data_IF_825142957919
#
_entry.id   IF_825142957919
#
_cell.length_a   1.000
_cell.length_b   1.000
_cell.length_c   1.000
_cell.angle_alpha   90.00
_cell.angle_beta   90.00
_cell.angle_gamma   90.00
#
_symmetry.space_group_name_H-M   'P 1'
#
loop_
_entity.id
_entity.type
_entity.pdbx_description
1 polymer ?
#
# COMPACT_ATOMS: atom_id res chain seq x y z
N UNK A 1 -35.98 11.77 -13.56
CA UNK A 1 -35.79 12.29 -13.21
C UNK A 1 -36.27 13.93 -13.18
N UNK A 2 -35.38 14.54 -13.33
CA UNK A 2 -35.36 16.07 -14.48
C UNK A 2 -36.35 16.51 -15.20
N UNK A 3 -36.69 15.63 -16.09
CA UNK A 3 -38.38 15.92 -17.01
C UNK A 3 -39.11 16.17 -16.12
N UNK A 4 -39.74 15.53 -14.91
CA UNK A 4 -40.63 15.88 -14.25
C UNK A 4 -40.62 17.23 -13.76
N UNK A 5 -39.33 17.45 -13.26
CA UNK A 5 -38.93 18.95 -12.25
C UNK A 5 -39.34 19.98 -13.44
N UNK A 6 -38.67 19.62 -14.65
CA UNK A 6 -38.81 20.96 -15.46
C UNK A 6 -40.01 21.33 -15.96
N UNK A 7 -41.23 19.98 -15.97
CA UNK A 7 -42.39 20.50 -16.83
C UNK A 7 -43.21 21.02 -15.29
N UNK A 8 -42.72 20.67 -14.12
CA UNK A 8 -43.70 21.60 -13.27
C UNK A 8 -42.83 22.68 -13.02
N UNK A 9 -41.80 23.14 -13.44
CA UNK A 9 -41.21 24.49 -13.14
C UNK A 9 -42.18 25.22 -14.16
N UNK A 10 -42.32 24.97 -15.68
CA UNK A 10 -43.14 25.78 -16.75
C UNK A 10 -44.58 25.35 -16.36
N UNK A 11 -44.69 24.73 -15.64
CA UNK A 11 -46.68 25.04 -15.18
C UNK A 11 -46.52 25.65 -14.31
N UNK A 12 -45.67 25.87 -13.24
CA UNK A 12 -45.42 27.07 -12.15
C UNK A 12 -45.56 28.46 -12.70
N UNK A 13 -45.19 28.59 -13.90
CA UNK A 13 -44.90 29.70 -14.78
C UNK A 13 -45.72 30.22 -15.24
N UNK A 14 -45.88 29.06 -15.76
CA UNK A 14 -47.68 29.66 -16.81
C UNK A 14 -48.67 29.98 -15.67
N UNK A 15 -49.13 29.58 -14.21
CA UNK A 15 -50.06 29.18 -13.32
C UNK A 15 -49.83 31.37 -12.53
N UNK A 16 -48.62 31.65 -13.00
CA UNK A 16 -47.89 32.76 -12.12
C UNK A 16 -48.22 33.86 -13.32
N UNK A 17 -47.72 33.32 -14.39
CA UNK A 17 -48.37 34.40 -15.59
C UNK A 17 -49.42 34.51 -15.50
N UNK A 18 -50.69 33.66 -15.60
CA UNK A 18 -52.10 33.82 -15.24
C UNK A 18 -52.90 34.75 -13.86
N UNK A 19 -52.14 34.60 -13.22
CA UNK A 19 -52.58 35.36 -11.98
C UNK A 19 -52.08 36.64 -11.86
N UNK A 20 -50.85 37.36 -12.77
CA UNK A 20 -50.49 38.64 -13.54
C UNK A 20 -51.30 38.61 -13.94
N UNK A 21 -52.22 38.44 -15.01
CA UNK A 21 -53.13 38.54 -16.36
C UNK A 21 -54.68 39.11 -15.32
N UNK A 22 -55.40 38.08 -14.73
CA UNK A 22 -56.52 38.34 -13.97
C UNK A 22 -56.23 39.26 -12.82
N UNK A 23 -54.65 39.94 -12.24
CA UNK A 23 -55.15 41.28 -11.65
C UNK A 23 -55.10 42.31 -12.58
N UNK A 24 -54.52 42.03 -13.32
CA UNK A 24 -54.08 43.34 -14.74
C UNK A 24 -55.87 43.23 -15.04
N UNK A 25 -56.06 42.60 -15.85
CA UNK A 25 -57.59 42.38 -16.77
C UNK A 25 -59.09 42.87 -15.48
N UNK A 26 -58.63 42.40 -13.93
CA UNK A 26 -59.51 42.92 -13.38
C UNK A 26 -59.50 44.45 -13.33
N UNK A 27 -58.43 45.23 -12.80
CA UNK A 27 -58.68 46.42 -13.25
C UNK A 27 -58.76 47.23 -14.16
N UNK A 28 -58.87 46.71 -15.50
CA UNK A 28 -58.84 47.15 -16.19
C UNK A 28 -60.35 47.05 -16.62
N UNK A 29 -61.15 45.99 -16.32
CA UNK A 29 -62.85 45.98 -16.13
C UNK A 29 -63.04 46.60 -15.36
N UNK A 30 -62.77 47.49 -14.21
CA UNK A 30 -63.10 48.61 -13.52
C UNK A 30 -62.67 49.79 -13.82
N UNK A 31 -62.11 50.03 -15.02
CA UNK A 31 -61.80 51.17 -15.63
C UNK A 31 -60.67 52.16 -14.61
N UNK A 32 -59.72 51.71 -13.53
CA UNK A 32 -58.98 52.10 -12.83
C UNK A 32 -57.61 51.63 -13.16
N UNK A 33 -56.95 52.78 -12.82
CA UNK A 33 -55.35 52.24 -12.69
C UNK A 33 -55.34 51.39 -11.57
N UNK A 34 -54.26 50.42 -11.66
CA UNK A 34 -53.61 49.53 -10.42
C UNK A 34 -53.17 49.86 -8.86
N UNK A 35 -53.55 49.78 -8.06
CA UNK A 35 -53.33 49.76 -6.67
C UNK A 35 -51.87 49.60 -6.41
N UNK A 36 -51.54 50.26 -5.12
CA UNK A 36 -50.68 50.21 -4.62
C UNK A 36 -50.31 48.99 -4.04
N UNK A 37 -51.62 48.29 -3.42
CA UNK A 37 -51.54 46.67 -3.01
C UNK A 37 -51.37 45.51 -4.38
N UNK A 38 -52.03 45.86 -5.45
CA UNK A 38 -51.70 44.99 -6.67
C UNK A 38 -50.80 45.47 -7.33
N UNK A 39 -49.81 46.44 -7.41
CA UNK A 39 -48.64 46.66 -7.93
C UNK A 39 -47.88 45.56 -7.00
N UNK A 40 -47.59 45.66 -5.60
CA UNK A 40 -47.06 44.81 -4.28
C UNK A 40 -47.15 43.69 -4.64
N UNK A 41 -48.31 42.78 -5.41
CA UNK A 41 -48.65 41.77 -6.01
C UNK A 41 -48.02 41.42 -6.75
N UNK A 42 -47.77 42.09 -7.63
CA UNK A 42 -47.22 41.86 -9.32
C UNK A 42 -45.61 41.34 -9.09
N UNK A 43 -45.12 42.35 -8.69
CA UNK A 43 -43.28 42.85 -7.91
C UNK A 43 -43.20 41.14 -7.57
N UNK A 44 -44.25 41.11 -6.58
CA UNK A 44 -43.43 39.60 -5.70
C UNK A 44 -44.06 38.18 -6.53
N UNK A 45 -45.21 38.15 -7.66
CA UNK A 45 -45.10 37.16 -8.93
C UNK A 45 -44.34 37.27 -10.01
N UNK A 46 -43.85 38.41 -10.25
CA UNK A 46 -42.37 38.42 -11.18
C UNK A 46 -41.33 38.01 -10.67
N UNK A 47 -41.08 38.58 -9.00
CA UNK A 47 -39.78 37.46 -8.58
C UNK A 47 -40.03 36.14 -8.39
N UNK A 48 -41.14 35.59 -8.27
CA UNK A 48 -41.32 34.32 -8.20
C UNK A 48 -40.92 33.72 -9.61
N UNK A 49 -41.58 34.53 -10.55
CA UNK A 49 -41.19 33.73 -11.82
C UNK A 49 -39.97 34.09 -12.21
N UNK A 50 -39.11 34.93 -12.26
CA UNK A 50 -37.53 34.77 -12.10
C UNK A 50 -36.59 33.56 -11.19
N UNK A 51 -37.29 33.53 -10.27
CA UNK A 51 -36.71 32.37 -9.19
C UNK A 51 -37.36 31.18 -9.94
N UNK A 52 -38.23 30.76 -10.53
CA UNK A 52 -38.19 29.74 -11.59
C UNK A 52 -37.63 29.73 -13.05
N UNK A 53 -37.51 30.90 -13.43
CA UNK A 53 -36.55 30.61 -14.70
C UNK A 53 -35.50 30.12 -14.06
N UNK A 54 -35.12 30.99 -13.12
CA UNK A 54 -33.45 30.72 -12.61
C UNK A 54 -32.87 28.72 -12.72
N UNK A 55 -34.00 28.38 -12.18
CA UNK A 55 -34.46 26.94 -11.91
C UNK A 55 -34.25 26.03 -12.87
N UNK A 56 -35.04 26.29 -14.11
CA UNK A 56 -35.27 26.07 -15.49
C UNK A 56 -33.79 25.94 -15.90
N UNK A 57 -33.13 27.25 -16.00
CA UNK A 57 -32.06 27.39 -16.77
C UNK A 57 -30.63 26.36 -16.10
N UNK A 58 -30.74 26.28 -15.03
CA UNK A 58 -29.93 25.40 -14.00
C UNK A 58 -30.15 24.34 -13.94
N UNK A 59 -31.29 23.55 -14.30
CA UNK A 59 -31.78 22.19 -14.79
C UNK A 59 -31.21 22.08 -16.34
N UNK A 60 -31.55 23.23 -17.49
CA UNK A 60 -30.93 22.85 -18.81
C UNK A 60 -29.61 22.90 -19.02
N UNK A 61 -28.51 23.80 -17.91
CA UNK A 61 -27.08 23.42 -17.96
C UNK A 61 -26.59 22.29 -17.50
N UNK A 62 -27.42 21.53 -16.13
CA UNK A 62 -26.84 20.49 -15.87
C UNK A 62 -27.20 19.11 -17.42
N UNK A 63 -28.11 19.54 -17.50
CA UNK A 63 -28.32 18.43 -18.38
C UNK A 63 -27.31 18.57 -19.88
N UNK A 64 -27.30 19.71 -20.08
CA UNK A 64 -26.27 20.11 -21.02
C UNK A 64 -24.81 19.77 -21.01
N UNK A 65 -24.02 19.83 -19.77
CA UNK A 65 -23.29 19.38 -19.11
C UNK A 65 -22.94 17.61 -18.77
N UNK A 66 -24.49 17.12 -18.56
CA UNK A 66 -24.38 15.72 -18.59
C UNK A 66 -23.91 15.02 -19.73
N UNK A 67 -25.27 15.85 -20.90
CA UNK A 67 -24.92 15.09 -22.31
C UNK A 67 -23.24 15.55 -22.63
N UNK A 68 -22.51 16.50 -22.87
CA UNK A 68 -21.01 16.86 -23.00
C UNK A 68 -20.59 16.12 -22.25
N UNK A 69 -20.75 15.79 -21.09
CA UNK A 69 -19.67 14.50 -20.59
C UNK A 69 -19.99 12.90 -20.74
N UNK A 70 -21.31 12.92 -21.38
CA UNK A 70 -21.55 11.59 -22.11
C UNK A 70 -21.23 11.33 -23.69
N UNK A 71 -21.02 12.83 -24.39
CA UNK A 71 -20.72 12.51 -25.66
C UNK A 71 -19.12 12.22 -25.54
N UNK A 72 -18.05 12.80 -24.74
CA UNK A 72 -16.51 13.19 -24.44
C UNK A 72 -16.30 11.49 -24.15
N UNK A 73 -17.36 11.28 -23.32
CA UNK A 73 -17.23 9.53 -22.45
C UNK A 73 -17.29 8.77 -24.17
N UNK A 74 -17.70 9.30 -25.19
CA UNK A 74 -18.04 8.67 -26.17
C UNK A 74 -17.10 8.73 -27.10
N UNK A 75 -16.58 9.78 -27.30
CA UNK A 75 -15.21 9.93 -27.54
C UNK A 75 -13.65 8.89 -27.37
N UNK A 76 -13.80 8.70 -25.82
CA UNK A 76 -13.49 7.34 -25.24
C UNK A 76 -14.19 6.64 -25.91
N UNK A 77 -13.59 5.98 -26.85
CA UNK A 77 -14.07 4.72 -27.14
C UNK A 77 -13.39 3.72 -25.93
N UNK A 78 -13.83 3.18 -25.08
CA UNK A 78 -13.15 2.28 -24.28
C UNK A 78 -12.30 1.36 -25.20
N UNK A 79 -11.16 1.19 -25.52
CA UNK A 79 -10.48 -0.53 -25.69
C UNK A 79 -11.51 -0.57 -24.74
N UNK A 80 -11.85 -2.08 -25.55
CA UNK A 80 -12.84 -2.57 -24.71
C UNK A 80 -11.78 -3.53 -23.91
N UNK A 81 -11.72 -2.66 -22.83
CA UNK A 81 -11.57 -3.37 -21.81
C UNK A 81 -12.26 -4.33 -21.52
N UNK A 82 -12.40 -5.46 -21.75
CA UNK A 82 -12.54 -6.77 -21.19
C UNK A 82 -12.19 -6.57 -19.79
N UNK A 83 -13.28 -6.29 -18.97
CA UNK A 83 -13.26 -6.46 -17.52
C UNK A 83 -12.87 -7.47 -17.07
N UNK A 84 -11.87 -8.23 -17.56
CA UNK A 84 -11.27 -9.67 -17.25
C UNK A 84 -10.76 -9.27 -15.57
N UNK A 85 -11.70 -9.83 -14.59
CA UNK A 85 -11.08 -10.06 -13.18
C UNK A 85 -9.87 -11.03 -13.36
N UNK A 86 -9.19 -10.91 -12.09
CA UNK A 86 -7.87 -11.56 -11.86
C UNK A 86 -8.41 -12.93 -12.55
N UNK A 87 -9.67 -13.35 -11.74
CA UNK A 87 -10.14 -14.83 -12.31
C UNK A 87 -10.61 -15.15 -13.75
N UNK A 88 -10.94 -14.49 -14.66
CA UNK A 88 -10.73 -14.63 -16.09
C UNK A 88 -9.69 -14.33 -16.45
N UNK A 89 -8.55 -13.54 -16.49
CA UNK A 89 -7.47 -13.36 -16.64
C UNK A 89 -6.80 -15.28 -16.39
N UNK A 90 -6.47 -15.44 -15.37
CA UNK A 90 -6.55 -16.92 -15.29
C UNK A 90 -7.26 -17.95 -15.68
N UNK A 91 -8.80 -17.63 -15.81
CA UNK A 91 -9.23 -18.68 -16.63
C UNK A 91 -8.87 -18.71 -18.89
N UNK A 92 -8.73 -17.37 -19.18
CA UNK A 92 -8.48 -17.45 -20.08
C UNK A 92 -6.57 -18.13 -20.64
N UNK A 93 -5.67 -18.13 -19.67
CA UNK A 93 -4.77 -18.50 -19.20
C UNK A 93 -4.53 -20.09 -19.25
N UNK A 94 -5.70 -20.75 -19.01
CA UNK A 94 -6.33 -22.10 -17.95
C UNK A 94 -6.25 -22.75 -20.14
N UNK A 95 -7.42 -21.89 -20.55
CA UNK A 95 -7.50 -22.35 -21.75
C UNK A 95 -7.02 -21.66 -22.79
N UNK A 96 -5.76 -21.61 -22.49
CA UNK A 96 -4.71 -21.56 -23.41
C UNK A 96 -4.56 -20.04 -24.19
N UNK A 97 -6.00 -18.84 -24.09
CA UNK A 97 -6.19 -17.85 -25.06
C UNK A 97 -4.98 -17.28 -24.43
N UNK A 98 -4.30 -16.73 -23.19
CA UNK A 98 -2.78 -15.99 -23.13
C UNK A 98 -1.90 -17.02 -22.59
N UNK A 99 -0.90 -17.09 -23.25
CA UNK A 99 0.44 -17.78 -22.81
C UNK A 99 0.82 -17.07 -21.73
N UNK A 100 0.69 -15.94 -21.25
CA UNK A 100 1.38 -15.03 -20.23
C UNK A 100 0.63 -13.74 -19.97
N UNK A 101 1.01 -13.06 -18.57
CA UNK A 101 -0.03 -12.11 -18.50
C UNK A 101 1.26 -11.38 -17.34
N UNK A 102 1.36 -10.03 -17.66
CA UNK A 102 2.52 -8.86 -16.56
C UNK A 102 1.33 -8.46 -16.03
N UNK A 103 1.37 -8.34 -14.79
CA UNK A 103 0.58 -7.63 -13.28
C UNK A 103 1.87 -6.32 -13.44
N UNK A 104 1.96 -5.62 -13.52
CA UNK A 104 1.88 -3.86 -13.70
C UNK A 104 1.75 -3.44 -12.35
N UNK A 105 2.93 -3.37 -11.43
CA UNK A 105 2.89 -2.58 -9.80
C UNK A 105 1.75 -1.29 -10.21
N UNK A 106 0.99 -1.37 -9.22
CA UNK A 106 0.46 -0.50 -9.12
C UNK A 106 1.00 0.86 -8.25
N UNK A 107 1.41 1.96 -8.48
CA UNK A 107 1.70 3.66 -8.06
C UNK A 107 0.51 3.45 -7.14
N UNK A 108 0.73 3.48 -5.22
CA UNK A 108 -0.31 4.27 -4.77
C UNK A 108 -1.00 5.13 -5.40
N UNK A 109 -2.04 5.22 -6.02
CA UNK A 109 -2.59 6.32 -6.43
C UNK A 109 -3.92 6.50 -5.61
N UNK A 110 -3.90 7.81 -4.59
CA UNK A 110 -5.39 7.82 -3.59
C UNK A 110 -5.99 7.18 -4.29
N UNK A 111 -7.53 6.82 -3.39
CA UNK A 111 -8.77 6.41 -3.73
C UNK A 111 -9.32 7.90 -4.48
N UNK A 112 -9.54 7.76 -5.51
CA UNK A 112 -10.33 8.46 -6.33
C UNK A 112 -11.14 8.01 -7.45
N UNK A 113 -12.25 7.96 -7.26
CA UNK A 113 -13.48 6.89 -8.38
C UNK A 113 -13.59 5.60 -8.33
N UNK A 114 -14.98 4.94 -7.94
CA UNK A 114 -15.25 3.53 -7.76
C UNK A 114 -15.41 2.83 -8.94
N UNK A 115 -14.70 3.36 -10.46
CA UNK A 115 -15.07 2.89 -11.89
C UNK A 115 -13.34 1.73 -11.84
N UNK A 116 -12.26 1.93 -11.06
CA UNK A 116 -11.23 0.72 -11.28
C UNK A 116 -10.60 0.23 -10.26
N UNK A 117 -11.83 -0.38 -9.25
CA UNK A 117 -11.51 -1.46 -8.27
C UNK A 117 -11.40 -2.64 -8.38
N UNK A 118 -11.63 -3.71 -9.83
CA UNK A 118 -11.34 -4.84 -10.05
C UNK A 118 -10.18 -5.07 -10.57
N UNK A 119 -9.09 -4.41 -10.98
CA UNK A 119 -7.89 -4.57 -11.70
C UNK A 119 -6.68 -4.86 -10.50
N UNK A 120 -6.94 -3.92 -9.52
CA UNK A 120 -5.89 -3.92 -8.23
C UNK A 120 -5.72 -5.17 -7.76
N UNK A 121 -6.61 -5.96 -7.13
CA UNK A 121 -7.32 -7.22 -6.57
C UNK A 121 -6.40 -8.40 -6.47
N UNK A 122 -5.85 -8.77 -7.84
CA UNK A 122 -4.67 -9.97 -7.52
C UNK A 122 -3.66 -9.61 -7.01
N UNK A 123 -2.84 -8.64 -7.56
CA UNK A 123 -1.63 -8.34 -7.03
C UNK A 123 -1.84 -7.89 -5.76
N UNK A 124 -2.38 -6.61 -5.34
CA UNK A 124 -2.43 -6.61 -3.81
C UNK A 124 -3.08 -7.38 -2.81
N UNK A 125 -3.71 -8.55 -3.46
CA UNK A 125 -4.11 -9.79 -2.40
C UNK A 125 -2.46 -10.47 -2.50
N UNK A 126 -1.92 -10.87 -3.41
CA UNK A 126 -0.36 -11.61 -3.10
C UNK A 126 0.50 -10.62 -2.20
N UNK A 127 0.66 -9.39 -2.97
CA UNK A 127 1.43 -8.74 -1.97
C UNK A 127 0.80 -8.19 -0.40
N UNK A 128 -0.60 -8.62 0.01
CA UNK A 128 -0.54 -8.66 1.28
C UNK A 128 -0.76 -9.93 1.65
N UNK A 129 -0.69 -10.91 1.23
CA UNK A 129 -0.55 -12.12 1.68
C UNK A 129 1.41 -12.51 2.55
N UNK A 130 1.87 -11.71 1.17
CA UNK A 130 3.42 -11.66 1.18
C UNK A 130 3.70 -10.89 2.42
N UNK A 131 3.15 -10.15 2.78
CA UNK A 131 3.63 -8.52 3.81
C UNK A 131 3.05 -9.63 5.25
N UNK A 132 1.91 -10.23 5.28
CA UNK A 132 1.82 -11.31 6.35
C UNK A 132 2.59 -12.89 6.99
N UNK A 133 3.77 -12.68 5.90
CA UNK A 133 5.01 -14.11 5.51
C UNK A 133 5.84 -13.51 6.77
N UNK A 134 6.46 -12.40 6.51
CA UNK A 134 7.25 -11.24 7.02
C UNK A 134 7.54 -10.03 7.28
N UNK A 135 8.41 -9.18 8.29
CA UNK A 135 7.79 -7.94 8.67
C UNK A 135 8.99 -7.28 7.62
N UNK A 136 9.43 -7.50 6.67
CA UNK A 136 10.70 -6.83 6.11
C UNK A 136 9.59 -5.94 4.78
N UNK A 137 8.88 -6.38 4.23
CA UNK A 137 8.39 -5.84 2.73
C UNK A 137 7.09 -4.64 3.72
N UNK A 138 6.64 -4.62 5.19
CA UNK A 138 5.80 -3.85 5.66
C UNK A 138 7.10 -2.84 6.55
N UNK A 139 7.97 -3.24 6.74
CA UNK A 139 8.76 -2.24 7.82
C UNK A 139 9.95 -1.55 6.69
N UNK A 140 10.01 -2.02 5.55
CA UNK A 140 11.45 -1.30 4.62
C UNK A 140 10.63 -0.32 3.58
N UNK A 141 11.93 0.01 3.18
CA UNK A 141 11.27 1.06 1.94
C UNK A 141 10.86 0.67 0.57
N UNK A 142 9.97 0.15 -0.26
CA UNK A 142 10.20 -0.62 -1.45
C UNK A 142 10.23 0.26 -2.40
N UNK A 143 10.66 -0.31 -3.39
CA UNK A 143 10.47 0.50 -5.02
C UNK A 143 9.93 -0.22 -5.76
N UNK A 144 9.49 -0.43 -6.07
CA UNK A 144 8.50 -0.88 -7.33
C UNK A 144 9.16 -0.44 -8.50
N UNK A 145 9.85 -1.13 -9.52
CA UNK A 145 10.30 -0.64 -10.70
C UNK A 145 9.64 -1.43 -12.17
N UNK A 146 9.79 -1.06 -13.10
CA UNK A 146 9.19 -1.57 -14.70
C UNK A 146 10.70 -2.58 -15.06
N UNK A 147 11.72 -2.28 -14.62
CA UNK A 147 12.85 -2.54 -15.22
C UNK A 147 13.74 -3.39 -14.04
N UNK A 148 13.94 -4.41 -14.18
CA UNK A 148 14.92 -5.57 -13.55
C UNK A 148 16.70 -5.13 -13.46
N UNK A 149 16.71 -3.84 -13.66
CA UNK A 149 17.96 -3.44 -13.95
C UNK A 149 18.24 -2.88 -12.36
N UNK A 150 20.19 -3.21 -11.96
CA UNK A 150 20.66 -2.79 -10.74
C UNK A 150 20.09 -0.78 -11.01
N UNK A 151 20.53 -0.64 -9.68
CA UNK A 151 20.45 1.00 -9.94
C UNK A 151 20.71 1.43 -8.42
N UNK A 152 21.32 2.81 -8.62
CA UNK A 152 21.70 3.68 -7.42
C UNK A 152 20.71 4.38 -6.61
N UNK A 153 21.24 4.03 -5.22
CA UNK A 153 20.20 5.05 -4.41
C UNK A 153 21.56 6.11 -3.77
N UNK A 154 21.37 7.70 -4.10
CA UNK A 154 22.42 8.15 -2.97
C UNK A 154 21.74 8.23 -1.55
N UNK A 155 22.92 7.66 -0.79
CA UNK A 155 22.53 7.53 0.82
C UNK A 155 23.25 8.91 1.65
N UNK A 156 22.59 9.74 2.72
CA UNK A 156 23.31 10.34 3.19
C UNK A 156 24.11 9.51 4.22
N UNK A 157 25.16 9.73 4.32
CA UNK A 157 26.55 8.68 5.40
C UNK A 157 27.09 9.71 6.57
N UNK A 158 27.25 10.90 6.10
CA UNK A 158 27.36 12.07 7.26
C UNK A 158 26.58 13.09 7.39
N UNK A 159 26.47 13.65 8.07
CA UNK A 159 25.56 14.69 8.60
C UNK A 159 26.55 16.30 8.62
N UNK A 160 26.17 17.18 8.22
CA UNK A 160 26.21 18.82 8.39
C UNK A 160 26.62 18.74 10.04
N UNK A 161 27.52 19.44 10.28
CA UNK A 161 27.68 20.19 11.63
C UNK A 161 27.68 21.18 12.21
N UNK A 162 26.90 22.11 12.79
CA UNK A 162 26.95 23.54 13.01
C UNK A 162 28.30 23.45 14.39
N UNK A 163 28.88 24.34 14.18
CA UNK A 163 30.10 24.79 15.12
C UNK A 163 30.11 26.47 15.55
N UNK A 164 30.01 26.51 17.23
CA UNK A 164 29.93 28.10 17.51
C UNK A 164 30.74 28.77 16.91
N UNK A 165 30.79 30.39 16.05
CA UNK A 165 31.51 31.15 15.49
C UNK A 165 31.59 32.37 16.66
N UNK A 166 32.78 32.66 16.65
CA UNK A 166 33.15 34.23 17.58
C UNK A 166 32.66 35.54 16.11
N UNK A 167 32.11 36.32 16.73
CA UNK A 167 31.73 37.59 16.06
C UNK A 167 33.18 38.00 15.12
N UNK A 168 33.08 38.47 14.26
CA UNK A 168 34.10 38.28 13.32
C UNK A 168 34.67 37.77 12.71
N UNK A 169 34.73 35.89 12.99
CA UNK A 169 36.09 35.29 12.48
C UNK A 169 34.71 34.19 11.32
N UNK A 170 35.48 33.63 10.09
CA UNK A 170 34.58 33.27 9.27
C UNK A 170 34.51 31.71 9.34
N UNK A 171 33.30 30.90 9.10
CA UNK A 171 32.33 30.41 9.35
C UNK A 171 32.71 29.23 8.49
N UNK A 172 32.83 27.89 9.54
CA UNK A 172 33.65 26.93 8.66
C UNK A 172 32.45 26.33 8.01
N UNK A 173 33.04 25.68 6.40
CA UNK A 173 32.07 25.22 5.50
C UNK A 173 32.30 23.67 6.56
N UNK A 174 30.85 23.10 6.12
CA UNK A 174 30.24 21.60 6.70
C UNK A 174 29.76 20.89 5.48
N UNK A 175 29.93 20.00 4.75
CA UNK A 175 28.84 19.57 4.03
C UNK A 175 28.82 18.37 4.31
N UNK A 176 27.28 17.92 3.97
CA UNK A 176 26.76 16.25 4.29
C UNK A 176 27.66 15.50 2.96
N UNK A 177 27.92 14.19 3.67
CA UNK A 177 28.55 13.20 2.42
C UNK A 177 27.24 12.43 1.93
N UNK A 178 27.76 11.72 1.07
CA UNK A 178 26.66 11.03 0.42
C UNK A 178 27.35 9.59 -0.19
N UNK A 179 27.24 8.33 -0.21
CA UNK A 179 27.03 7.26 -0.59
C UNK A 179 26.49 6.61 -1.33
N UNK A 180 27.05 5.85 -2.40
CA UNK A 180 25.77 5.12 -3.44
C UNK A 180 25.18 3.68 -2.94
N UNK A 181 24.35 3.34 -2.66
CA UNK A 181 23.38 2.37 -2.58
C UNK A 181 23.34 1.29 -3.83
N UNK A 182 23.61 0.49 -3.81
CA UNK A 182 23.76 -0.17 -5.35
C UNK A 182 22.97 -0.88 -4.99
N UNK A 183 21.27 -1.26 -5.29
CA UNK A 183 20.66 -2.76 -5.49
C UNK A 183 20.48 -3.25 -6.98
N UNK A 184 20.59 -4.31 -6.82
CA UNK A 184 20.39 -5.58 -7.75
C UNK A 184 19.38 -6.48 -7.93
N UNK A 185 18.34 -6.39 -8.28
CA UNK A 185 16.91 -7.27 -8.23
C UNK A 185 17.05 -8.08 -8.92
N UNK A 186 17.38 -9.47 -8.32
CA UNK A 186 17.90 -11.09 -8.60
C UNK A 186 16.29 -11.61 -9.54
N UNK A 187 16.26 -12.27 -10.20
CA UNK A 187 15.49 -13.17 -10.53
C UNK A 187 15.40 -13.89 -9.86
N UNK A 188 13.43 -14.34 -9.27
CA UNK A 188 13.19 -15.14 -8.30
C UNK A 188 12.01 -15.82 -9.26
N UNK A 189 11.89 -17.18 -8.62
CA UNK A 189 10.76 -17.54 -10.10
C UNK A 189 10.48 -19.66 -9.20
N UNK A 190 9.38 -19.43 -9.33
CA UNK A 190 8.84 -20.47 -9.02
C UNK A 190 7.77 -21.49 -9.83
N UNK A 191 7.57 -22.25 -10.15
CA UNK A 191 6.34 -22.92 -11.16
C UNK A 191 5.04 -24.06 -9.75
N UNK A 192 4.63 -23.79 -10.23
CA UNK A 192 2.86 -24.51 -9.40
C UNK A 192 2.55 -25.36 -10.39
N UNK A 193 1.99 -26.48 -10.04
CA UNK A 193 1.68 -27.22 -11.47
C UNK A 193 0.38 -27.54 -10.69
N UNK A 194 -0.83 -27.99 -11.81
CA UNK A 194 -2.06 -28.06 -11.26
C UNK A 194 -2.73 -29.00 -12.27
N UNK A 195 -3.25 -30.32 -11.92
CA UNK A 195 -3.60 -31.16 -12.52
C UNK A 195 -5.18 -30.84 -13.44
N UNK A 196 -5.18 -31.29 -14.24
CA UNK A 196 -6.40 -30.64 -15.42
C UNK A 196 -7.67 -31.27 -14.92
N UNK A 197 -7.59 -32.23 -14.45
CA UNK A 197 -8.78 -32.85 -13.74
C UNK A 197 -9.41 -31.75 -12.63
N UNK A 198 -8.62 -31.31 -11.60
CA UNK A 198 -8.97 -30.57 -11.27
C UNK A 198 -9.12 -29.38 -11.10
N UNK A 199 -9.26 -29.04 -12.03
CA UNK A 199 -9.23 -27.97 -13.39
C UNK A 199 -10.82 -27.92 -13.63
N UNK A 200 -11.16 -28.56 -14.15
CA UNK A 200 -12.08 -29.14 -15.16
C UNK A 200 -14.19 -29.83 -13.77
N UNK A 201 -13.27 -30.14 -12.88
CA UNK A 201 -14.37 -30.49 -11.40
C UNK A 201 -14.70 -29.41 -11.13
N UNK A 202 -14.43 -28.47 -11.14
CA UNK A 202 -14.91 -26.97 -10.93
C UNK A 202 -15.40 -26.42 -9.27
N UNK A 203 -15.08 -27.94 -8.02
CA UNK A 203 -15.37 -27.62 -7.13
C UNK A 203 -14.58 -26.84 -5.93
N UNK A 204 -13.35 -26.57 -6.59
CA UNK A 204 -12.21 -25.83 -6.18
C UNK A 204 -12.02 -24.47 -6.55
N UNK A 205 -11.93 -23.57 -6.16
CA UNK A 205 -11.60 -21.67 -6.26
C UNK A 205 -9.81 -22.29 -6.73
N UNK A 206 -9.63 -22.54 -7.80
CA UNK A 206 -8.03 -22.82 -8.32
C UNK A 206 -7.55 -21.47 -8.27
N UNK A 207 -8.09 -19.90 -8.71
CA UNK A 207 -7.22 -18.83 -8.48
C UNK A 207 -7.16 -17.97 -6.90
N UNK A 208 -8.04 -18.50 -6.25
CA UNK A 208 -8.19 -17.91 -4.58
C UNK A 208 -6.17 -19.05 -4.00
N UNK A 209 -6.36 -20.11 -4.25
CA UNK A 209 -5.57 -20.83 -4.16
C UNK A 209 -4.38 -20.87 -5.19
N UNK A 210 -4.01 -20.40 -5.83
CA UNK A 210 -2.78 -20.22 -6.69
C UNK A 210 -2.27 -18.44 -5.77
N UNK A 211 -3.25 -17.90 -5.53
CA UNK A 211 -3.36 -16.70 -5.25
C UNK A 211 -2.49 -16.99 -3.95
N UNK A 212 -2.96 -17.95 -3.03
CA UNK A 212 -2.16 -17.91 -1.34
C UNK A 212 -0.87 -18.41 -1.60
N UNK A 213 -0.95 -19.51 -2.85
CA UNK A 213 0.27 -20.26 -2.76
C UNK A 213 1.64 -19.02 -3.00
N UNK A 214 0.92 -18.67 -4.27
CA UNK A 214 2.09 -17.30 -4.67
C UNK A 214 2.38 -16.45 -4.25
N UNK A 215 1.37 -15.57 -2.91
CA UNK A 215 1.74 -14.98 -2.08
C UNK A 215 2.96 -14.96 -0.40
N UNK A 216 2.20 -16.51 -0.32
CA UNK A 216 3.37 -17.10 0.73
C UNK A 216 4.60 -17.11 0.12
N UNK A 217 4.74 -18.43 -1.07
CA UNK A 217 6.09 -17.91 -1.63
C UNK A 217 6.61 -17.35 -1.46
N UNK A 218 6.34 -15.97 -2.55
CA UNK A 218 7.22 -14.20 -2.66
C UNK A 218 7.52 -13.71 -1.50
N UNK A 219 6.79 -14.20 -0.21
CA UNK A 219 6.74 -13.28 1.08
C UNK A 219 7.64 -14.28 1.45
N UNK A 220 8.06 -15.71 2.00
CA UNK A 220 8.98 -16.58 2.11
C UNK A 220 10.29 -16.10 1.92
N UNK A 221 10.19 -15.78 0.21
CA UNK A 221 11.75 -15.92 0.23
C UNK A 221 11.98 -14.48 -0.25
N UNK A 222 11.29 -12.87 -0.55
CA UNK A 222 11.44 -11.92 -0.01
C UNK A 222 11.91 -11.93 1.36
N UNK A 223 11.57 -12.07 2.21
CA UNK A 223 11.83 -12.20 3.55
C UNK A 223 13.27 -12.66 4.10
N UNK A 224 13.82 -14.05 3.14
CA UNK A 224 15.38 -14.73 3.39
C UNK A 224 16.01 -13.74 2.46
N UNK A 225 15.51 -13.61 1.54
CA UNK A 225 16.81 -12.61 1.01
C UNK A 225 17.46 -11.33 1.25
N UNK A 226 15.82 -10.39 1.35
CA UNK A 226 16.20 -9.44 2.87
C UNK A 226 16.86 -9.60 4.02
N UNK A 227 16.71 -10.58 4.53
CA UNK A 227 17.48 -11.27 6.01
C UNK A 227 18.76 -11.36 5.39
N UNK A 228 19.04 -12.05 4.37
CA UNK A 228 20.61 -12.08 4.13
C UNK A 228 21.08 -10.90 3.76
N UNK A 229 20.85 -9.94 3.44
CA UNK A 229 20.85 -8.51 2.88
C UNK A 229 21.49 -7.96 4.29
N UNK A 230 20.46 -7.66 5.37
CA UNK A 230 20.43 -7.31 6.36
C UNK A 230 21.56 -7.89 7.04
N UNK A 231 21.67 -9.35 7.24
CA UNK A 231 22.50 -10.00 8.16
C UNK A 231 24.10 -9.65 7.38
N UNK A 232 24.13 -9.57 6.56
CA UNK A 232 25.59 -9.09 5.52
C UNK A 232 26.16 -7.68 6.13
N UNK A 233 25.32 -6.99 6.42
CA UNK A 233 25.92 -5.39 6.65
C UNK A 233 25.72 -4.97 8.17
N UNK A 234 24.67 -5.60 9.06
CA UNK A 234 24.48 -5.45 10.25
C UNK A 234 25.90 -4.98 11.14
N UNK A 235 25.41 -4.55 12.09
CA UNK A 235 27.22 -4.56 13.55
C UNK A 235 26.75 -5.39 13.85
N UNK A 236 27.38 -5.76 14.39
CA UNK A 236 28.01 -6.24 16.03
C UNK A 236 27.48 -5.58 16.66
N UNK A 237 26.41 -6.12 17.61
CA UNK A 237 25.82 -4.83 19.08
C UNK A 237 27.08 -5.50 20.02
N UNK A 238 26.19 -6.69 20.38
CA UNK A 238 26.72 -8.08 21.45
C UNK A 238 26.63 -8.78 21.28
N UNK A 239 27.92 -9.58 22.10
CA UNK A 239 28.08 -10.86 22.25
C UNK A 239 27.20 -11.72 23.79
N UNK A 240 26.36 -12.58 23.52
CA UNK A 240 25.74 -12.91 24.68
C UNK A 240 27.21 -14.24 25.48
N UNK A 241 26.86 -14.14 26.17
CA UNK A 241 28.02 -14.87 27.46
C UNK A 241 27.76 -16.46 26.83
N UNK A 242 26.70 -16.81 26.44
CA UNK A 242 26.88 -18.29 26.51
C UNK A 242 25.92 -18.65 25.28
N UNK A 243 26.05 -19.80 24.24
CA UNK A 243 25.33 -20.10 22.90
C UNK A 243 24.01 -20.53 23.16
N UNK A 244 23.65 -20.78 24.50
CA UNK A 244 22.09 -20.87 24.46
C UNK A 244 20.94 -19.96 25.24
N UNK A 245 22.11 -18.85 25.73
CA UNK A 245 20.92 -18.00 26.49
C UNK A 245 21.78 -16.37 26.26
N UNK A 246 20.50 -15.65 26.27
CA UNK A 246 21.10 -13.92 26.56
C UNK A 246 19.96 -13.34 27.68
N UNK A 247 20.65 -12.78 28.37
CA UNK A 247 19.79 -11.59 29.49
C UNK A 247 18.78 -10.53 28.87
N UNK A 248 18.36 -10.00 29.97
CA UNK A 248 17.25 -8.34 29.62
C UNK A 248 18.56 -7.62 29.22
N UNK A 249 19.91 -7.67 29.84
CA UNK A 249 20.97 -6.45 29.96
C UNK A 249 21.29 -6.91 28.34
N UNK A 250 21.60 -7.47 27.71
CA UNK A 250 22.07 -7.82 26.28
C UNK A 250 20.98 -7.31 25.43
N UNK A 251 19.82 -7.46 25.81
CA UNK A 251 18.61 -6.89 25.14
C UNK A 251 18.75 -4.96 25.10
N UNK A 252 19.13 -5.05 26.44
CA UNK A 252 19.08 -3.27 27.09
C UNK A 252 20.30 -2.64 25.92
N UNK A 253 21.28 -3.78 26.07
CA UNK A 253 23.02 -3.15 25.49
C UNK A 253 22.87 -2.77 23.64
N UNK A 254 21.81 -4.01 23.15
CA UNK A 254 21.68 -3.92 21.56
C UNK A 254 21.10 -3.01 21.12
N UNK A 255 20.14 -2.33 22.12
CA UNK A 255 19.47 -1.11 21.79
C UNK A 255 20.25 0.13 22.02
N UNK A 256 21.40 0.08 22.78
CA UNK A 256 21.91 1.23 22.75
C UNK A 256 23.29 1.50 22.54
N UNK A 257 23.33 0.25 21.76
CA UNK A 257 24.77 -0.38 20.66
C UNK A 257 24.43 0.47 19.33
N UNK A 258 23.15 0.52 18.40
CA UNK A 258 22.75 1.76 17.96
C UNK A 258 23.11 2.89 17.57
N UNK A 259 23.18 3.54 16.73
CA UNK A 259 23.48 4.92 16.79
C UNK A 259 22.37 6.30 16.97
N UNK A 260 22.52 6.61 18.19
CA UNK A 260 21.34 7.70 18.83
C UNK A 260 20.45 8.45 17.99
N UNK A 261 21.11 8.79 16.71
CA UNK A 261 19.81 9.57 15.80
C UNK A 261 18.72 8.03 15.17
N UNK A 262 19.55 7.24 14.37
CA UNK A 262 18.94 5.91 14.18
C UNK A 262 17.79 5.44 14.85
N UNK A 263 18.17 5.62 16.48
CA UNK A 263 17.36 4.75 17.37
C UNK A 263 16.24 5.55 17.99
N UNK A 264 16.44 7.10 17.58
CA UNK A 264 15.09 7.86 17.39
C UNK A 264 13.92 8.49 16.56
N UNK A 265 14.52 7.50 15.43
CA UNK A 265 13.51 7.64 14.27
C UNK A 265 12.70 6.52 13.98
N UNK A 266 11.35 7.37 13.22
CA UNK A 266 10.33 6.07 13.41
C UNK A 266 10.55 4.96 12.84
N UNK A 267 9.86 3.17 13.10
CA UNK A 267 9.85 2.33 12.49
C UNK A 267 10.74 1.53 13.01
N UNK A 268 12.26 2.20 14.20
CA UNK A 268 13.28 1.46 14.86
C UNK A 268 12.92 0.48 15.72
N UNK A 269 12.49 -1.34 16.04
CA UNK A 269 12.38 -1.89 17.02
C UNK A 269 13.29 -3.38 16.58
N UNK A 270 13.11 -4.27 17.32
CA UNK A 270 13.57 -5.45 17.73
C UNK A 270 12.92 -6.49 17.01
N UNK A 271 13.56 -6.96 16.29
CA UNK A 271 13.28 -8.51 15.20
C UNK A 271 13.65 -9.91 15.73
N UNK A 272 13.19 -10.38 15.56
CA UNK A 272 13.98 -12.02 16.13
C UNK A 272 12.33 -13.20 15.76
N UNK A 273 12.86 -14.49 15.88
CA UNK A 273 12.10 -15.34 15.53
C UNK A 273 11.28 -15.80 16.56
N UNK A 274 10.15 -16.48 16.39
CA UNK A 274 9.07 -17.23 17.10
C UNK A 274 9.85 -17.63 18.45
N UNK A 275 10.03 -18.58 17.99
CA UNK A 275 11.14 -18.99 19.70
C UNK A 275 11.97 -18.79 20.30
N UNK A 276 12.84 -17.48 19.66
CA UNK A 276 13.47 -16.68 20.49
C UNK A 276 12.79 -15.28 21.09
N UNK A 277 11.04 -15.24 20.85
CA UNK A 277 10.49 -14.58 21.50
C UNK A 277 9.97 -15.02 22.11
N UNK A 278 9.81 -16.32 22.00
CA UNK A 278 9.32 -17.37 23.31
C UNK A 278 10.34 -17.88 24.87
N UNK A 279 11.21 -17.33 24.21
CA UNK A 279 12.42 -17.19 25.09
C UNK A 279 12.49 -16.07 25.85
N UNK A 280 12.24 -15.06 25.01
CA UNK A 280 12.09 -13.51 26.00
C UNK A 280 11.75 -13.19 26.81
N UNK A 281 9.87 -13.88 25.92
CA UNK A 281 8.98 -14.16 27.61
C UNK A 281 9.22 -14.94 28.53
N UNK A 282 10.27 -16.09 28.95
CA UNK A 282 10.83 -16.53 29.98
C UNK A 282 11.39 -15.98 30.81
N UNK A 283 12.08 -14.79 30.42
CA UNK A 283 13.22 -14.28 30.98
C UNK A 283 12.61 -14.04 32.25
N UNK A 284 12.97 -13.69 33.30
CA UNK A 284 13.10 -13.42 34.54
C UNK A 284 14.32 -12.97 35.89
N UNK A 285 13.72 -11.91 36.42
CA UNK A 285 14.11 -11.69 37.35
C UNK A 285 15.21 -11.69 38.40
N UNK A 286 15.86 -11.55 39.38
CA UNK A 286 16.68 -11.82 40.31
C UNK A 286 15.29 -13.13 41.49
N UNK A 287 14.42 -12.35 41.47
CA UNK A 287 13.50 -13.28 42.56
C UNK A 287 12.50 -13.66 41.97
N UNK A 288 13.21 -14.39 40.27
CA UNK A 288 12.06 -15.55 39.66
C UNK A 288 10.83 -14.80 39.12
N UNK A 289 10.06 -13.54 39.05
CA UNK A 289 9.23 -12.91 38.13
C UNK A 289 9.50 -13.26 36.68
N UNK A 290 8.66 -13.00 36.30
CA UNK A 290 8.87 -12.73 34.89
C UNK A 290 8.53 -11.52 34.37
N UNK A 291 9.87 -11.35 33.89
CA UNK A 291 9.62 -9.39 33.70
C UNK A 291 8.86 -9.35 32.40
N UNK A 292 7.95 -10.26 31.51
CA UNK A 292 7.27 -10.00 30.34
C UNK A 292 5.91 -10.24 31.00
N UNK A 293 4.53 -9.73 31.72
CA UNK A 293 3.54 -10.61 31.55
C UNK A 293 3.10 -11.51 31.11
N UNK A 294 3.39 -13.01 31.31
CA UNK A 294 2.55 -14.04 30.36
C UNK A 294 1.27 -14.01 30.60
N UNK A 295 0.27 -13.04 31.65
CA UNK A 295 -1.35 -13.16 31.70
C UNK A 295 -1.62 -11.77 30.14
N UNK A 296 -0.65 -10.71 30.52
CA UNK A 296 -1.20 -9.60 29.30
C UNK A 296 -0.75 -10.04 28.03
N UNK A 297 -0.78 -10.56 27.11
CA UNK A 297 -0.70 -11.28 25.78
C UNK A 297 0.70 -10.89 25.22
N UNK A 298 0.74 -10.93 23.67
CA UNK A 298 2.00 -10.76 23.34
C UNK A 298 2.84 -9.14 23.89
N UNK A 299 3.96 -9.20 24.10
CA UNK A 299 4.42 -8.08 24.25
C UNK A 299 4.48 -7.46 23.11
N UNK A 300 3.95 -6.33 22.49
CA UNK A 300 4.35 -5.65 21.34
C UNK A 300 5.52 -5.15 21.38
N UNK A 301 5.84 -5.14 22.31
CA UNK A 301 7.64 -3.83 22.67
C UNK A 301 7.80 -4.58 23.62
N UNK A 302 9.33 -4.40 23.32
CA UNK A 302 10.39 -4.65 24.44
C UNK A 302 11.20 -3.50 25.01
N UNK A 303 11.07 -3.18 26.00
CA UNK A 303 12.08 -1.01 26.34
C UNK A 303 10.83 -0.72 25.94
N UNK A 304 9.37 -0.32 25.65
CA UNK A 304 9.03 0.20 25.31
C UNK A 304 8.64 0.29 23.24
N UNK A 305 10.01 -0.45 22.75
CA UNK A 305 9.99 0.01 21.11
C UNK A 305 9.56 -1.15 20.39
N UNK A 306 9.02 -1.53 19.57
CA UNK A 306 8.18 -2.35 18.67
C UNK A 306 8.95 -3.07 18.55
N UNK A 307 8.40 -4.67 18.52
CA UNK A 307 9.07 -6.13 18.25
C UNK A 307 8.46 -6.82 17.17
N UNK A 308 9.06 -7.22 15.96
CA UNK A 308 9.15 -7.65 14.87
C UNK A 308 8.99 -9.16 14.70
N UNK A 309 8.04 -10.06 14.92
CA UNK A 309 8.39 -11.26 14.46
C UNK A 309 8.75 -11.85 13.13
N UNK A 310 9.59 -12.45 13.31
CA UNK A 310 10.61 -12.63 11.81
C UNK A 310 11.65 -14.18 11.73
N UNK A 311 10.62 -14.92 10.79
CA UNK A 311 10.97 -16.85 10.61
C UNK A 311 12.28 -16.77 9.74
N UNK A 312 12.49 -15.98 8.88
CA UNK A 312 13.87 -15.48 8.66
C UNK A 312 15.16 -15.61 9.51
N UNK A 313 14.76 -14.85 10.80
CA UNK A 313 15.97 -14.93 12.00
C UNK A 313 16.27 -15.78 12.07
N UNK A 314 17.84 -16.64 12.80
CA UNK A 314 18.05 -17.80 13.35
C UNK A 314 17.66 -18.06 14.48
N UNK A 315 17.15 -19.15 14.58
CA UNK A 315 16.72 -19.78 16.16
C UNK A 315 18.44 -19.53 17.17
N UNK A 316 18.19 -19.78 18.37
CA UNK A 316 18.83 -19.57 19.64
C UNK A 316 20.01 -21.05 19.41
N UNK A 317 21.16 -20.12 19.21
CA UNK A 317 22.37 -21.48 18.89
C UNK A 317 23.86 -21.02 19.10
N UNK A 318 24.68 -21.66 19.09
CA UNK A 318 25.99 -21.16 18.80
C UNK A 318 26.53 -20.37 17.70
N UNK A 319 27.34 -19.18 17.67
CA UNK A 319 27.17 -18.09 16.91
C UNK A 319 25.88 -17.59 16.03
N UNK A 320 25.00 -17.62 16.59
CA UNK A 320 23.72 -17.48 15.94
C UNK A 320 23.25 -15.48 16.46
N UNK A 321 23.16 -14.80 15.14
CA UNK A 321 22.39 -13.73 15.63
C UNK A 321 20.59 -13.54 15.51
N UNK A 322 20.60 -13.79 16.64
CA UNK A 322 19.26 -14.59 17.27
C UNK A 322 18.16 -13.37 17.81
N UNK A 323 18.81 -12.16 17.55
CA UNK A 323 17.85 -10.72 17.82
C UNK A 323 19.06 -10.03 17.26
N UNK A 324 17.86 -9.00 16.13
CA UNK A 324 18.35 -7.76 15.93
C UNK A 324 17.69 -6.63 16.10
N UNK A 325 18.19 -5.50 16.52
CA UNK A 325 17.70 -4.14 16.58
C UNK A 325 18.19 -3.04 15.82
N UNK A 326 17.59 -2.29 14.97
CA UNK A 326 17.27 -0.80 14.77
C UNK A 326 16.24 -0.32 13.67
N UNK A 327 16.69 0.18 12.56
CA UNK A 327 15.80 1.01 12.29
C UNK A 327 15.71 0.68 10.69
N UNK A 328 14.40 0.03 10.69
CA UNK A 328 14.06 -0.73 9.41
C UNK A 328 13.69 -0.10 8.14
N UNK A 329 13.12 0.74 8.32
CA UNK A 329 13.42 2.24 6.81
C UNK A 329 14.47 2.13 6.52
N UNK A 330 15.91 1.95 7.10
CA UNK A 330 17.05 1.96 6.25
C UNK A 330 17.19 0.19 5.35
N UNK A 331 16.50 -0.38 5.38
CA UNK A 331 16.62 -1.33 4.96
C UNK A 331 15.22 -1.04 3.01
N UNK A 332 16.39 -0.88 2.11
CA UNK A 332 15.89 -0.62 1.00
C UNK A 332 15.76 -1.72 0.07
N UNK A 333 14.39 -1.98 -0.78
CA UNK A 333 14.03 -2.62 -1.24
C UNK A 333 13.40 -2.67 -2.96
N UNK A 334 14.48 -3.11 -3.54
CA UNK A 334 13.71 -3.19 -5.37
C UNK A 334 12.94 -4.32 -5.94
N UNK A 335 12.02 -4.04 -6.17
CA UNK A 335 11.21 -5.28 -6.85
C UNK A 335 10.90 -4.85 -8.16
N UNK A 336 10.52 -5.84 -9.08
CA UNK A 336 9.72 -5.84 -10.11
C UNK A 336 8.01 -6.00 -10.12
N UNK A 337 7.58 -6.02 -11.14
CA UNK A 337 6.20 -6.79 -10.95
C UNK A 337 6.12 -8.33 -11.25
N UNK A 338 5.01 -9.05 -10.75
CA UNK A 338 5.04 -10.32 -10.95
C UNK A 338 4.78 -10.61 -12.44
N UNK A 339 5.32 -11.24 -13.28
CA UNK A 339 5.04 -12.41 -14.41
C UNK A 339 4.65 -13.26 -14.08
N UNK A 340 3.31 -13.60 -14.99
CA UNK A 340 2.35 -15.21 -14.55
C UNK A 340 2.71 -16.06 -16.12
N UNK A 341 2.98 -16.72 -16.15
CA UNK A 341 2.88 -17.49 -17.23
C UNK A 341 2.32 -18.69 -17.77
N UNK A 342 1.91 -19.58 -18.17
CA UNK A 342 1.14 -21.52 -18.13
C UNK A 342 1.60 -21.74 -19.26
N UNK A 343 2.09 -22.80 -19.11
CA UNK A 343 1.91 -24.10 -20.26
C UNK A 343 1.62 -25.59 -19.38
N UNK A 344 0.98 -25.86 -20.62
CA UNK A 344 -0.14 -27.02 -20.89
C UNK A 344 0.91 -28.29 -21.53
N UNK A 345 1.68 -27.54 -22.81
CA UNK A 345 2.69 -28.63 -23.07
C UNK A 345 3.84 -29.35 -22.44
N UNK A 346 4.17 -28.20 -21.31
CA UNK A 346 5.94 -28.44 -20.94
C UNK A 346 5.42 -30.24 -19.56
N UNK A 347 4.22 -30.27 -18.98
CA UNK A 347 3.74 -31.69 -18.52
C UNK A 347 3.11 -32.22 -19.50
N UNK A 348 2.72 -32.64 -20.18
CA UNK A 348 1.62 -33.17 -21.35
C UNK A 348 1.43 -34.60 -20.78
N UNK A 349 2.61 -35.45 -20.24
CA UNK A 349 2.74 -36.76 -20.07
C UNK A 349 1.92 -37.00 -18.78
N UNK A 350 1.73 -35.91 -17.91
CA UNK A 350 0.97 -35.86 -16.75
C UNK A 350 -0.15 -35.55 -16.32
N UNK A 351 -0.91 -35.10 -17.60
CA UNK A 351 -1.93 -34.25 -17.36
C UNK A 351 -2.03 -33.25 -16.55
N UNK A 352 -0.83 -32.42 -16.59
CA UNK A 352 -0.66 -31.16 -15.60
C UNK A 352 -0.86 -29.99 -16.08
N UNK A 353 -1.01 -28.68 -15.68
CA UNK A 353 -1.07 -27.78 -16.67
C UNK A 353 0.36 -26.80 -15.32
N UNK A 354 1.27 -26.05 -15.91
CA UNK A 354 1.93 -25.56 -15.36
C UNK A 354 2.01 -23.63 -14.53
N UNK A 355 2.03 -23.39 -14.04
CA UNK A 355 1.83 -22.01 -13.79
C UNK A 355 3.04 -21.31 -12.94
N UNK A 356 4.04 -20.78 -14.14
CA UNK A 356 5.06 -20.06 -13.62
C UNK A 356 5.17 -18.03 -13.30
N UNK A 357 5.79 -18.48 -12.04
CA UNK A 357 5.53 -17.21 -11.72
C UNK A 357 7.19 -16.52 -11.56
N UNK A 358 7.17 -15.54 -12.20
CA UNK A 358 8.22 -15.18 -12.08
C UNK A 358 8.47 -13.36 -11.66
N UNK A 359 9.43 -12.86 -10.57
CA UNK A 359 9.54 -11.66 -9.58
C UNK A 359 11.28 -11.33 -9.84
N UNK A 360 11.45 -9.97 -9.80
CA UNK A 360 12.95 -9.29 -9.46
C UNK A 360 13.00 -9.10 -7.94
N UNK A 361 13.80 -9.22 -6.54
CA UNK A 361 14.15 -9.02 -6.02
C UNK A 361 15.46 -8.62 -5.49
N UNK A 362 15.35 -7.33 -5.12
CA UNK A 362 16.89 -7.20 -4.33
C UNK A 362 16.62 -6.03 -3.14
N UNK A 363 17.92 -6.60 -2.39
CA UNK A 363 17.64 -5.29 -1.33
C UNK A 363 19.14 -4.98 -0.59
N UNK A 364 19.26 -3.94 -0.09
CA UNK A 364 20.31 -3.53 0.53
C UNK A 364 20.11 -2.48 1.72
N UNK A 365 21.06 -2.25 2.28
CA UNK A 365 20.67 -1.62 3.61
C UNK A 365 22.21 -0.31 3.46
N UNK A 366 20.79 1.11 3.92
CA UNK A 366 21.87 1.99 3.87
C UNK A 366 22.37 1.92 5.94
N UNK A 367 23.76 2.49 5.54
CA UNK A 367 24.83 2.88 6.67
C UNK A 367 23.93 1.66 7.73
N UNK A 368 24.19 0.51 7.12
CA UNK A 368 23.74 -1.03 7.90
C UNK A 368 24.50 -1.29 9.00
N UNK A 369 25.60 -1.47 8.84
CA UNK A 369 26.49 -1.13 10.55
C UNK A 369 26.30 -0.33 11.43
N UNK A 370 25.41 0.97 11.33
CA UNK A 370 26.00 1.88 12.04
C UNK A 370 23.65 1.71 12.78
N UNK A 371 22.80 2.12 11.67
CA UNK A 371 21.67 1.83 11.83
C UNK A 371 20.57 -0.03 12.47
N UNK A 372 21.81 -0.88 12.20
CA UNK A 372 20.72 -1.65 12.22
C UNK A 372 22.18 -2.79 13.25
N UNK A 373 21.96 -3.47 14.19
CA UNK A 373 22.97 -4.16 15.24
C UNK A 373 22.18 -5.54 15.53
N UNK A 374 22.93 -6.32 15.67
CA UNK A 374 22.96 -8.08 16.38
C UNK A 374 23.03 -8.17 16.89
N UNK A 375 22.20 -8.78 18.16
CA UNK A 375 22.95 -9.94 19.29
C UNK A 375 23.44 -11.02 19.04
N UNK A 376 25.01 -11.74 19.14
CA UNK A 376 25.01 -12.82 18.32
C UNK A 376 25.47 -13.93 19.99
N UNK A 377 25.24 -15.02 19.61
CA UNK A 377 25.76 -15.83 21.12
C UNK A 377 26.92 -16.07 20.95
N UNK A 378 27.50 -16.38 22.07
CA UNK A 378 28.67 -17.25 21.89
C UNK A 378 28.82 -18.61 21.52
N UNK A 379 29.80 -18.83 20.55
CA UNK A 379 30.29 -20.29 19.86
C UNK A 379 30.16 -21.45 20.79
#
# INVERSE_FOLDING_TARGET
>A
MTDSFLKRQQELKANLTMQIRDVIDGAESEGRGLDAAELTKIDRIEADIEAAQRSVEAAEKSELRAAEFAEAARGFSPVEDVATGSAEIFRSLARGELRGYEFAPSEKRELVSSANTVRVDFLDRVYDLAKLVGPYLETSEVFVRETGNDFRIPVLSGYSTAAAVTEGSAIAESNPTYTSLLLDPQKQAFISQVSNELVADQSFDLTENLVRQAGIAIGTRANVVIHAAVTAVAGSGVTAATATAFTTDNLIDLAYSVDGLARMLPGTGYMANTKTLGFIRKLKDGDGRYIYDPVVGQPSTILGMPVYENPAVADIGASAKAVLFGHWESVKVATTGLQVAVSQDAYFANDVTGYRFVYRLGAGVANGAEHIKYLALSA
#
